data_IF_517694048803
#
_entry.id   IF_517694048803
#
_cell.length_a   1.000
_cell.length_b   1.000
_cell.length_c   1.000
_cell.angle_alpha   90.00
_cell.angle_beta   90.00
_cell.angle_gamma   90.00
#
_symmetry.space_group_name_H-M   'P 1'
#
loop_
_entity.id
_entity.type
_entity.pdbx_description
1 polymer ?
#
# COMPACT_ATOMS: atom_id res chain seq x y z
N UNK A 1 11.84 -51.01 -27.13
CA UNK A 1 12.31 -49.91 -26.43
C UNK A 1 11.11 -49.25 -26.59
N UNK A 2 10.05 -49.02 -25.22
CA UNK A 2 9.30 -48.26 -24.84
C UNK A 2 9.97 -46.97 -23.98
N UNK A 3 9.35 -46.16 -24.58
CA UNK A 3 9.89 -44.02 -23.97
C UNK A 3 9.39 -44.13 -23.14
N UNK A 4 9.03 -44.72 -21.78
CA UNK A 4 8.32 -44.31 -20.66
C UNK A 4 8.80 -42.32 -20.89
N UNK A 5 7.34 -42.00 -20.87
CA UNK A 5 7.16 -40.70 -20.70
C UNK A 5 6.76 -40.33 -19.73
N UNK A 6 7.44 -39.62 -18.16
CA UNK A 6 7.14 -39.58 -17.62
C UNK A 6 5.67 -38.62 -17.18
N UNK A 7 4.33 -39.17 -16.70
CA UNK A 7 3.42 -38.68 -16.35
C UNK A 7 3.54 -38.07 -15.40
N UNK A 8 3.15 -36.41 -15.98
CA UNK A 8 3.05 -35.24 -15.12
C UNK A 8 1.62 -35.73 -14.62
N UNK A 9 1.38 -36.70 -13.26
CA UNK A 9 0.24 -36.38 -12.60
C UNK A 9 0.47 -35.15 -12.20
N UNK A 10 0.04 -34.27 -12.45
CA UNK A 10 -0.44 -32.91 -11.51
C UNK A 10 -1.76 -33.38 -10.23
N UNK A 11 -1.15 -33.96 -9.38
CA UNK A 11 -1.19 -33.63 -7.97
C UNK A 11 -2.57 -32.79 -7.99
N UNK A 12 -3.91 -32.65 -7.41
CA UNK A 12 -5.17 -32.22 -7.85
C UNK A 12 -4.70 -31.27 -6.86
N UNK A 13 -5.09 -29.72 -6.69
CA UNK A 13 -4.60 -28.94 -5.86
C UNK A 13 -5.57 -28.98 -4.30
N UNK A 14 -4.41 -28.99 -3.54
CA UNK A 14 -4.68 -28.88 -1.94
C UNK A 14 -5.82 -27.99 -1.54
N UNK A 15 -6.01 -28.12 -0.54
CA UNK A 15 -7.11 -27.28 0.01
C UNK A 15 -6.98 -25.48 -0.10
N UNK A 16 -5.09 -25.26 0.43
CA UNK A 16 -4.35 -24.27 0.91
C UNK A 16 -4.13 -23.91 -0.64
N UNK A 17 -4.35 -24.66 -1.76
CA UNK A 17 -3.74 -24.32 -3.21
C UNK A 17 -4.66 -23.69 -3.90
N UNK A 18 -5.56 -24.37 -3.27
CA UNK A 18 -7.50 -24.30 -3.61
C UNK A 18 -7.81 -22.22 -3.62
N UNK A 19 -7.38 -22.08 -2.31
CA UNK A 19 -7.83 -20.93 -1.76
C UNK A 19 -6.86 -19.86 -2.25
N UNK A 20 -5.55 -20.09 -2.60
CA UNK A 20 -4.98 -19.04 -3.03
C UNK A 20 -5.42 -18.92 -4.94
N UNK A 21 -5.61 -20.23 -5.61
CA UNK A 21 -6.03 -20.04 -6.68
C UNK A 21 -7.18 -19.00 -6.86
N UNK A 22 -8.28 -19.25 -5.97
CA UNK A 22 -9.71 -18.40 -5.71
C UNK A 22 -9.53 -16.62 -5.44
N UNK A 23 -8.36 -16.96 -4.48
CA UNK A 23 -7.69 -15.74 -4.54
C UNK A 23 -7.17 -14.66 -5.09
N UNK A 24 -6.32 -15.24 -6.29
CA UNK A 24 -5.74 -14.34 -7.26
C UNK A 24 -6.73 -14.20 -8.66
N UNK A 25 -7.91 -15.80 -8.75
CA UNK A 25 -8.72 -15.09 -9.59
C UNK A 25 -9.53 -13.64 -9.39
N UNK A 26 -10.09 -13.50 -7.75
CA UNK A 26 -10.12 -12.41 -7.18
C UNK A 26 -9.52 -10.90 -7.59
N UNK A 27 -8.28 -11.40 -7.26
CA UNK A 27 -7.24 -10.07 -7.44
C UNK A 27 -7.05 -10.08 -9.11
N UNK A 28 -7.26 -10.74 -9.62
CA UNK A 28 -7.13 -10.37 -11.19
C UNK A 28 -8.19 -9.90 -11.45
N UNK A 29 -9.98 -10.22 -11.23
CA UNK A 29 -10.62 -9.02 -11.51
C UNK A 29 -10.69 -7.70 -10.61
N UNK A 30 -10.25 -7.29 -9.82
CA UNK A 30 -10.39 -6.08 -9.23
C UNK A 30 -8.99 -5.38 -10.05
N UNK A 31 -8.03 -6.16 -10.37
CA UNK A 31 -6.90 -5.15 -11.41
C UNK A 31 -7.42 -5.20 -12.90
N UNK A 32 -8.51 -5.78 -12.98
CA UNK A 32 -9.31 -5.82 -14.53
C UNK A 32 -10.26 -3.99 -14.10
N UNK A 33 -10.88 -3.81 -12.63
CA UNK A 33 -11.77 -2.69 -12.36
C UNK A 33 -10.97 -1.43 -11.84
N UNK A 34 -9.81 -1.83 -11.82
CA UNK A 34 -8.79 -0.53 -11.29
C UNK A 34 -8.51 -0.13 -13.00
N UNK A 35 -8.04 -1.12 -13.99
CA UNK A 35 -7.66 -0.80 -15.12
C UNK A 35 -8.55 0.21 -16.01
N UNK A 36 -9.88 -0.43 -15.49
CA UNK A 36 -11.25 0.16 -16.72
C UNK A 36 -11.28 1.64 -16.02
N UNK A 37 -11.36 1.59 -14.68
CA UNK A 37 -11.36 3.31 -13.45
C UNK A 37 -10.46 3.92 -14.15
N UNK A 38 -9.57 3.27 -14.07
CA UNK A 38 -8.23 4.80 -15.08
C UNK A 38 -8.46 4.83 -16.27
N UNK A 39 -9.13 4.32 -17.24
CA UNK A 39 -9.45 4.57 -18.57
C UNK A 39 -10.25 5.51 -18.43
N UNK A 40 -11.50 5.24 -17.97
CA UNK A 40 -12.32 6.51 -17.38
C UNK A 40 -11.95 7.89 -17.08
N UNK A 41 -10.56 7.49 -16.14
CA UNK A 41 -10.07 8.80 -15.94
C UNK A 41 -9.44 9.59 -17.00
N UNK A 42 -9.05 8.79 -17.77
CA UNK A 42 -8.33 9.49 -19.28
C UNK A 42 -9.01 9.80 -20.26
N UNK A 43 -10.40 10.00 -20.34
CA UNK A 43 -11.62 10.88 -20.53
C UNK A 43 -11.43 12.15 -20.79
N UNK A 44 -10.91 13.09 -21.68
CA UNK A 44 -10.99 14.23 -21.24
C UNK A 44 -12.09 15.23 -21.03
N UNK A 45 -13.32 14.13 -21.42
CA UNK A 45 -14.29 15.33 -21.07
C UNK A 45 -15.13 14.78 -19.68
N UNK A 46 -14.28 13.75 -18.79
CA UNK A 46 -14.88 13.14 -17.85
C UNK A 46 -15.02 14.68 -16.79
N UNK A 47 -16.37 15.09 -16.00
CA UNK A 47 -16.85 15.84 -15.12
C UNK A 47 -15.29 15.60 -13.82
N UNK A 48 -15.41 16.78 -13.23
CA UNK A 48 -14.70 17.03 -12.16
C UNK A 48 -15.54 16.66 -10.80
N UNK A 49 -16.75 16.30 -10.70
CA UNK A 49 -17.42 15.62 -9.62
C UNK A 49 -17.12 13.97 -10.07
N UNK A 50 -17.56 13.39 -11.19
CA UNK A 50 -17.33 12.12 -11.84
C UNK A 50 -15.56 11.68 -11.75
N UNK A 51 -14.70 12.57 -12.32
CA UNK A 51 -13.60 12.01 -11.82
C UNK A 51 -12.98 12.17 -10.46
N UNK A 52 -13.42 13.11 -9.69
CA UNK A 52 -13.10 12.66 -7.70
C UNK A 52 -13.87 11.32 -7.83
N UNK A 53 -15.11 11.26 -7.89
CA UNK A 53 -15.86 9.22 -7.09
C UNK A 53 -14.98 8.37 -8.07
N UNK A 54 -14.11 8.85 -9.61
CA UNK A 54 -13.58 7.13 -10.44
C UNK A 54 -12.52 7.26 -9.42
N UNK A 55 -11.98 8.34 -9.19
CA UNK A 55 -10.81 8.39 -8.43
C UNK A 55 -10.49 7.59 -6.72
N UNK A 56 -11.75 7.81 -6.16
CA UNK A 56 -11.92 7.17 -4.93
C UNK A 56 -12.30 5.78 -5.25
N UNK A 57 -13.26 5.75 -5.81
CA UNK A 57 -13.55 4.11 -6.24
C UNK A 57 -12.07 3.37 -6.88
N UNK A 58 -11.15 3.98 -7.82
CA UNK A 58 -9.84 3.48 -7.93
C UNK A 58 -9.49 3.27 -6.92
N UNK A 59 -8.85 3.74 -5.45
CA UNK A 59 -8.48 4.01 -4.62
C UNK A 59 -8.93 2.82 -3.64
N UNK A 60 -9.91 2.89 -3.95
CA UNK A 60 -10.86 1.06 -2.72
C UNK A 60 -10.80 0.46 -3.58
N UNK A 61 -10.02 -0.25 -5.20
CA UNK A 61 -9.86 -1.08 -5.49
C UNK A 61 -8.91 -1.16 -5.53
N UNK A 62 -7.91 -0.39 -5.45
CA UNK A 62 -6.03 -0.48 -5.51
C UNK A 62 -5.97 -1.45 -4.00
N UNK A 63 -6.92 -0.54 -2.59
CA UNK A 63 -6.48 -1.37 -1.32
C UNK A 63 -7.18 -2.54 -1.50
N UNK A 64 -8.18 -2.85 -2.00
CA UNK A 64 -8.71 -4.36 -1.96
C UNK A 64 -7.85 -5.18 -2.80
N UNK A 65 -7.24 -4.47 -3.97
CA UNK A 65 -6.25 -5.46 -4.31
C UNK A 65 -4.89 -6.05 -4.12
N UNK A 66 -4.67 -5.36 -3.16
CA UNK A 66 -3.48 -5.04 -2.42
C UNK A 66 -3.70 -6.18 -1.58
N UNK A 67 -4.59 -6.33 -0.52
CA UNK A 67 -4.90 -7.25 0.52
C UNK A 67 -5.27 -8.05 -0.07
N UNK A 68 -5.76 -8.44 -0.95
CA UNK A 68 -6.29 -10.32 -1.93
C UNK A 68 -4.43 -10.81 -2.28
N UNK A 69 -4.28 -9.36 -2.76
CA UNK A 69 -2.13 -10.08 -3.35
C UNK A 69 -1.71 -10.84 -1.63
N UNK A 70 -1.69 -9.99 -0.29
CA UNK A 70 -1.21 -10.30 0.88
C UNK A 70 -1.78 -11.42 1.12
N UNK A 71 -2.89 -11.48 0.97
CA UNK A 71 -3.88 -12.84 1.53
C UNK A 71 -3.18 -14.07 0.63
N UNK A 72 -2.92 -13.82 -1.02
CA UNK A 72 -2.82 -14.92 -1.68
C UNK A 72 -1.42 -15.14 -1.53
N UNK A 73 -0.65 -14.11 -0.84
CA UNK A 73 1.25 -14.58 -0.59
C UNK A 73 1.29 -15.27 0.58
N UNK A 74 0.36 -15.15 1.80
CA UNK A 74 0.10 -15.57 2.63
C UNK A 74 -0.38 -17.47 2.55
N UNK A 75 -0.82 -17.69 1.66
CA UNK A 75 -1.67 -18.83 1.67
C UNK A 75 -0.49 -19.59 0.74
N UNK A 76 0.33 -18.96 -0.44
CA UNK A 76 0.91 -19.68 -0.66
C UNK A 76 1.90 -20.62 -0.10
N UNK A 77 2.88 -19.41 1.09
CA UNK A 77 3.46 -19.58 2.17
C UNK A 77 3.43 -21.14 2.73
N UNK A 78 1.97 -21.36 3.53
CA UNK A 78 0.92 -22.43 3.89
C UNK A 78 0.99 -23.78 2.87
N UNK A 79 1.83 -23.58 1.52
CA UNK A 79 2.10 -24.59 0.77
C UNK A 79 2.94 -25.57 0.62
N UNK A 80 2.92 -26.71 0.96
CA UNK A 80 4.48 -27.53 1.16
C UNK A 80 4.75 -28.14 -0.49
N UNK A 81 4.18 -27.27 -1.43
CA UNK A 81 4.43 -28.09 -3.26
C UNK A 81 5.25 -26.66 -3.33
N UNK A 82 6.65 -26.95 -3.57
CA UNK A 82 7.82 -26.28 -4.49
C UNK A 82 7.42 -25.68 -5.95
N UNK A 83 6.43 -26.78 -6.36
CA UNK A 83 6.24 -26.31 -7.97
C UNK A 83 5.36 -25.51 -7.98
N UNK A 84 4.07 -25.69 -7.17
CA UNK A 84 3.08 -24.66 -6.97
C UNK A 84 3.34 -23.40 -6.50
N UNK A 85 4.26 -23.20 -5.52
CA UNK A 85 4.56 -21.99 -5.18
C UNK A 85 5.29 -21.12 -5.78
N UNK A 86 6.18 -21.77 -7.15
CA UNK A 86 7.10 -21.02 -8.13
C UNK A 86 5.40 -20.72 -9.09
N UNK A 87 4.77 -21.62 -9.46
CA UNK A 87 4.23 -21.45 -10.54
C UNK A 87 2.99 -20.18 -10.35
N UNK A 88 2.65 -20.18 -9.32
CA UNK A 88 1.78 -19.11 -8.61
C UNK A 88 2.36 -17.78 -8.37
N UNK A 89 3.49 -17.94 -7.86
CA UNK A 89 4.73 -16.43 -7.63
C UNK A 89 4.99 -15.78 -9.27
N UNK A 90 4.70 -16.64 -10.50
CA UNK A 90 4.72 -16.03 -11.84
C UNK A 90 3.32 -15.39 -11.84
N UNK A 91 2.03 -15.82 -11.28
CA UNK A 91 1.17 -15.19 -11.82
C UNK A 91 0.82 -14.39 -11.25
N UNK A 92 1.38 -14.10 -9.85
CA UNK A 92 0.77 -13.23 -8.77
C UNK A 92 2.10 -11.81 -9.46
N UNK A 93 3.10 -12.18 -10.19
CA UNK A 93 4.20 -10.97 -10.75
C UNK A 93 3.68 -10.59 -12.04
N UNK A 94 2.26 -11.55 -12.31
CA UNK A 94 1.79 -10.95 -13.90
C UNK A 94 0.89 -9.54 -13.20
N UNK A 95 0.21 -10.33 -12.08
CA UNK A 95 -0.68 -8.94 -11.74
C UNK A 95 -0.23 -8.14 -11.16
N UNK A 96 0.84 -8.36 -10.07
CA UNK A 96 1.60 -7.04 -9.30
C UNK A 96 2.40 -6.37 -10.28
N UNK A 97 3.13 -6.61 -11.28
CA UNK A 97 3.56 -6.20 -12.30
C UNK A 97 2.83 -5.04 -12.77
N UNK A 98 1.88 -5.20 -13.94
CA UNK A 98 1.00 -4.56 -14.37
C UNK A 98 0.18 -3.47 -13.38
N UNK A 99 -0.38 -3.72 -12.63
CA UNK A 99 -0.90 -2.86 -11.62
C UNK A 99 -0.28 -1.91 -11.21
N UNK A 100 1.14 -2.49 -10.79
CA UNK A 100 2.15 -1.64 -10.63
C UNK A 100 2.58 -0.55 -11.77
N UNK A 101 3.33 -0.85 -12.77
CA UNK A 101 3.55 0.38 -13.97
C UNK A 101 2.35 1.30 -14.11
N UNK A 102 1.00 0.63 -13.55
CA UNK A 102 -0.42 1.71 -13.75
C UNK A 102 -0.27 2.75 -12.76
N UNK A 103 -0.70 2.38 -11.75
CA UNK A 103 -0.03 3.42 -10.41
C UNK A 103 0.66 3.65 -9.61
N UNK A 104 2.09 3.36 -9.95
CA UNK A 104 3.21 3.61 -9.27
C UNK A 104 3.45 5.26 -9.35
N UNK A 105 3.26 6.20 -10.79
CA UNK A 105 3.35 7.06 -10.20
C UNK A 105 2.14 8.02 -9.64
N UNK A 106 1.78 7.71 -8.96
CA UNK A 106 0.17 8.11 -8.41
C UNK A 106 0.49 7.76 -6.71
N UNK A 107 1.22 6.73 -7.04
CA UNK A 107 1.99 6.15 -5.16
C UNK A 107 2.51 7.40 -5.00
N UNK A 108 3.66 7.31 -5.77
CA UNK A 108 4.44 8.90 -5.93
C UNK A 108 4.27 9.85 -5.56
N UNK A 109 3.45 10.33 -6.05
CA UNK A 109 2.55 11.26 -5.88
C UNK A 109 2.36 12.00 -4.68
N UNK A 110 1.87 10.35 -4.03
CA UNK A 110 1.08 10.45 -2.81
C UNK A 110 2.25 10.70 -2.01
N UNK A 111 3.38 9.77 -1.90
CA UNK A 111 4.47 10.32 -1.02
C UNK A 111 5.19 11.37 -1.37
N UNK A 112 5.22 12.13 -2.58
CA UNK A 112 5.80 13.66 -2.10
C UNK A 112 4.52 14.56 -1.47
N UNK A 113 3.49 14.61 -1.85
CA UNK A 113 2.47 15.15 -1.27
C UNK A 113 2.56 14.82 0.67
N UNK A 114 3.02 13.96 0.86
CA UNK A 114 2.68 13.26 2.21
C UNK A 114 4.72 14.43 2.97
N UNK A 115 5.42 14.28 1.76
CA UNK A 115 6.27 14.45 2.58
C UNK A 115 6.53 16.34 2.54
N UNK A 116 5.96 16.58 1.51
CA UNK A 116 5.39 18.41 1.24
C UNK A 116 4.65 19.00 2.39
N UNK A 117 3.79 18.06 3.06
CA UNK A 117 3.04 18.31 3.93
C UNK A 117 4.06 18.39 5.48
N UNK A 118 4.73 17.38 5.66
CA UNK A 118 5.72 17.13 6.74
C UNK A 118 6.56 18.27 6.90
N UNK A 119 7.09 18.31 5.75
CA UNK A 119 7.69 19.71 5.86
C UNK A 119 7.01 20.66 6.17
N UNK A 120 6.17 21.32 5.45
CA UNK A 120 4.95 22.72 5.88
C UNK A 120 4.72 22.57 7.48
N UNK A 121 4.13 21.34 7.84
CA UNK A 121 3.92 21.38 9.32
C UNK A 121 5.23 21.47 10.33
N UNK A 122 6.74 21.08 9.86
CA UNK A 122 7.93 21.41 10.20
C UNK A 122 8.72 23.03 10.60
N UNK A 123 7.68 23.65 9.45
CA UNK A 123 8.38 24.78 9.04
C UNK A 123 6.82 26.03 9.47
N UNK A 124 6.16 25.63 10.04
CA UNK A 124 5.19 26.34 10.31
C UNK A 124 5.10 26.12 11.61
N UNK A 125 4.76 27.10 12.94
CA UNK A 125 4.61 27.13 14.52
C UNK A 125 3.15 26.54 14.74
N UNK A 126 1.87 26.59 13.94
CA UNK A 126 0.81 25.92 14.22
C UNK A 126 0.90 24.13 14.17
N UNK A 127 1.14 23.66 14.92
CA UNK A 127 1.23 22.26 15.25
C UNK A 127 -0.31 21.52 15.58
N UNK A 128 -0.97 21.03 14.97
CA UNK A 128 -2.17 20.43 15.38
C UNK A 128 -2.10 18.85 15.73
N UNK A 129 -2.84 19.02 16.72
CA UNK A 129 -2.23 17.66 17.44
C UNK A 129 -3.01 16.55 16.81
N UNK A 130 -2.49 15.50 16.13
CA UNK A 130 -2.78 14.22 15.87
C UNK A 130 -2.31 14.35 14.52
N UNK A 131 -1.69 15.39 14.09
CA UNK A 131 -0.94 15.32 12.55
C UNK A 131 -0.14 14.31 12.14
N UNK A 132 1.09 14.08 12.88
CA UNK A 132 1.66 13.24 12.76
C UNK A 132 1.28 12.10 12.87
N UNK A 133 0.43 11.72 13.37
CA UNK A 133 -0.38 10.03 13.59
C UNK A 133 -0.83 10.24 11.81
N UNK A 134 -1.50 10.78 11.60
CA UNK A 134 -2.43 11.05 10.31
C UNK A 134 -1.63 11.08 9.08
N UNK A 135 -0.25 11.38 9.06
CA UNK A 135 0.71 11.57 8.19
C UNK A 135 1.27 9.85 7.94
N UNK A 136 1.85 9.43 9.44
CA UNK A 136 2.01 8.20 9.44
C UNK A 136 1.55 7.09 8.86
N UNK A 137 -0.04 7.12 9.11
CA UNK A 137 -1.02 6.12 8.61
C UNK A 137 -1.03 6.71 7.16
N UNK A 138 -0.71 7.82 6.67
CA UNK A 138 -0.88 7.96 4.89
C UNK A 138 0.39 7.24 4.61
N UNK A 139 1.32 7.47 5.21
CA UNK A 139 2.65 6.67 4.54
C UNK A 139 2.77 5.60 4.44
N UNK A 140 2.13 4.59 6.03
CA UNK A 140 2.07 2.97 6.23
C UNK A 140 0.89 2.85 4.69
N UNK A 141 0.06 3.07 4.95
CA UNK A 141 -0.68 2.52 3.73
C UNK A 141 -0.06 2.87 2.06
N UNK A 142 0.76 3.92 2.16
CA UNK A 142 1.39 3.63 0.72
C UNK A 142 2.37 2.59 0.17
N UNK A 143 3.50 2.52 1.28
CA UNK A 143 4.38 1.64 2.09
C UNK A 143 3.98 0.47 1.65
N UNK A 144 3.25 0.22 2.55
CA UNK A 144 2.10 -1.38 2.35
C UNK A 144 2.02 -1.52 1.09
N UNK A 145 1.58 -0.73 0.35
CA UNK A 145 0.32 -0.66 -1.39
C UNK A 145 1.23 -1.28 -2.14
N UNK A 146 2.98 -0.36 -2.14
CA UNK A 146 4.34 -0.59 -2.59
C UNK A 146 4.78 -1.99 -2.51
N UNK A 147 4.78 -2.08 -1.10
CA UNK A 147 5.82 -3.50 -0.37
C UNK A 147 4.53 -4.75 -1.02
N UNK A 148 3.65 -4.98 -1.07
CA UNK A 148 2.74 -5.75 -1.38
C UNK A 148 2.88 -5.86 -2.94
N UNK A 149 2.80 -4.71 -4.04
CA UNK A 149 3.38 -5.22 -5.21
C UNK A 149 4.96 -5.19 -5.69
N UNK A 150 5.92 -5.34 -4.87
CA UNK A 150 6.87 -5.35 -5.23
C UNK A 150 7.87 -4.23 -6.03
N UNK A 151 7.24 -3.45 -5.23
CA UNK A 151 7.94 -1.96 -5.96
C UNK A 151 8.92 -1.49 -5.12
N UNK A 152 9.47 -2.42 -4.37
CA UNK A 152 10.54 -1.48 -2.90
C UNK A 152 11.96 -2.36 -3.36
N UNK A 153 11.59 -3.45 -4.45
CA UNK A 153 13.49 -3.99 -4.91
C UNK A 153 13.25 -3.89 -6.18
N UNK A 154 12.09 -4.05 -6.98
CA UNK A 154 11.99 -3.45 -8.28
C UNK A 154 12.05 -2.21 -9.17
N UNK A 155 11.72 -1.14 -8.51
CA UNK A 155 10.83 0.10 -9.01
C UNK A 155 12.50 1.01 -8.52
N UNK A 156 12.95 0.51 -7.99
CA UNK A 156 14.07 2.11 -7.58
C UNK A 156 13.57 3.03 -6.92
N UNK A 157 12.54 2.63 -6.44
CA UNK A 157 12.25 3.97 -4.71
C UNK A 157 13.24 4.33 -4.44
N UNK A 158 13.85 5.32 -4.25
CA UNK A 158 15.11 5.92 -3.00
C UNK A 158 15.04 5.51 -1.77
N UNK A 159 15.52 4.93 -1.08
CA UNK A 159 15.61 4.19 0.04
C UNK A 159 15.64 5.53 1.02
N UNK A 160 16.01 6.53 0.73
CA UNK A 160 16.31 7.95 1.43
C UNK A 160 15.36 8.68 1.52
N UNK A 161 14.42 8.92 0.54
CA UNK A 161 13.16 9.23 0.09
C UNK A 161 12.60 8.83 1.05
N UNK A 162 12.25 7.65 1.45
CA UNK A 162 11.48 7.21 2.46
C UNK A 162 12.04 7.10 4.04
N UNK A 163 13.05 6.61 4.26
CA UNK A 163 13.70 7.57 5.12
C UNK A 163 13.67 8.82 5.72
N UNK A 164 13.87 9.35 4.76
CA UNK A 164 13.41 11.39 4.74
C UNK A 164 12.20 11.52 5.95
N UNK A 165 11.30 10.83 4.79
CA UNK A 165 9.66 11.46 5.05
C UNK A 165 9.30 10.64 6.43
N UNK A 166 9.66 9.19 6.90
CA UNK A 166 9.40 8.88 8.34
C UNK A 166 10.39 9.61 9.25
N UNK A 167 11.22 9.98 9.30
CA UNK A 167 11.99 11.07 10.36
C UNK A 167 11.27 12.13 9.98
N UNK A 168 11.01 12.87 8.68
CA UNK A 168 10.01 14.08 9.30
C UNK A 168 8.88 14.18 10.05
N UNK A 169 8.08 12.68 10.03
CA UNK A 169 6.73 12.59 11.02
C UNK A 169 7.52 11.94 12.14
N UNK A 170 8.61 11.55 12.48
CA UNK A 170 8.36 11.52 13.98
C UNK A 170 9.32 12.48 14.38
N UNK A 171 9.69 13.41 13.99
CA UNK A 171 10.09 14.55 14.67
C UNK A 171 8.80 15.96 14.60
N UNK A 172 7.90 15.47 13.47
CA UNK A 172 6.21 16.04 14.11
C UNK A 172 5.96 15.16 15.28
N UNK A 173 5.65 14.17 15.55
CA UNK A 173 5.12 13.73 16.73
C UNK A 173 5.97 13.87 17.99
N UNK A 174 7.41 14.46 18.12
CA UNK A 174 8.04 14.90 19.09
C UNK A 174 7.61 16.39 19.54
N UNK A 175 7.77 16.68 18.72
CA UNK A 175 6.83 18.27 18.93
C UNK A 175 5.57 18.32 19.51
N UNK A 176 4.94 17.65 18.86
CA UNK A 176 3.32 17.84 19.32
C UNK A 176 3.37 17.24 20.38
N UNK A 177 4.26 16.16 21.08
CA UNK A 177 4.33 15.51 22.22
C UNK A 177 4.58 16.40 23.34
N UNK A 178 5.91 17.27 23.32
CA UNK A 178 6.42 18.17 23.54
C UNK A 178 5.25 19.45 23.87
N UNK A 179 4.60 19.58 23.00
CA UNK A 179 4.00 20.95 23.25
C UNK A 179 2.92 20.64 24.27
N UNK A 180 2.05 19.68 23.48
CA UNK A 180 0.97 18.83 24.61
C UNK A 180 1.56 18.45 25.89
N UNK A 181 2.47 18.25 26.38
CA UNK A 181 3.33 18.57 27.73
C UNK A 181 3.24 19.82 28.10
N UNK A 182 3.19 20.83 27.69
CA UNK A 182 3.59 22.04 27.82
C UNK A 182 2.14 22.93 28.23
N UNK A 183 1.33 22.52 27.50
CA UNK A 183 0.06 22.67 27.97
C UNK A 183 -0.49 21.89 29.12
N UNK A 184 -0.35 21.01 29.12
CA UNK A 184 -0.67 20.11 30.12
C UNK A 184 0.12 20.45 31.37
N UNK A 185 1.25 20.80 31.63
CA UNK A 185 2.11 21.63 32.90
C UNK A 185 1.64 23.17 33.11
N UNK A 186 1.29 24.34 32.01
CA UNK A 186 0.63 25.17 32.71
C UNK A 186 -1.02 25.28 32.96
N UNK A 187 -1.73 23.53 32.80
CA UNK A 187 -3.25 23.12 32.94
C UNK A 187 -3.16 23.09 34.56
N UNK A 188 -1.74 22.37 35.06
CA UNK A 188 -2.05 21.84 36.45
C UNK A 188 -1.93 23.39 37.46
N UNK A 189 -3.33 23.99 37.84
CA UNK A 189 -3.19 25.24 38.91
C UNK A 189 -2.03 25.06 39.87
N UNK A 190 -1.28 25.96 40.21
CA UNK A 190 -0.66 26.28 41.11
C UNK A 190 -1.17 25.55 42.27
N UNK A 191 -0.79 23.90 42.78
CA UNK A 191 -1.12 23.71 43.73
C UNK A 191 -0.22 24.52 45.22
N UNK A 192 -1.31 25.23 45.65
CA UNK A 192 -1.11 25.95 47.17
C UNK A 192 0.30 27.03 47.04
N UNK A 193 0.12 28.19 46.76
CA UNK A 193 0.31 28.84 47.52
C UNK A 193 -0.61 29.81 48.48
N UNK A 194 -0.44 28.91 49.80
CA UNK A 194 -1.49 29.32 51.03
C UNK A 194 -0.19 29.49 52.09
#
# INVERSE_FOLDING_TARGET
MAVAYPSNVYEPAGPQETRAIHILLSAKMVAQEVEALRHRLTDPRIDTAESAQCTAEMNGALSRLCNLITLALAKINETASEQFRLHFDLLLDEVRGRVLRMNFHQMLDQLHAIRDQAQEALHNPVYRLGYSFRLERAYSNVVDNLTAMGATEELGLDPRMLAEIIADIKTLAEIEIRVFKLIDFDARPAAGLI
#
